data_IF_722557530482
#
_entry.id   IF_722557530482
#
_cell.length_a   1.000
_cell.length_b   1.000
_cell.length_c   1.000
_cell.angle_alpha   90.00
_cell.angle_beta   90.00
_cell.angle_gamma   90.00
#
_symmetry.space_group_name_H-M   'P 1'
#
loop_
_entity.id
_entity.type
_entity.pdbx_description
1 polymer ?
#
# COMPACT_ATOMS: atom_id res chain seq x y z
N UNK A 1 4.22 10.74 -11.14
CA UNK A 1 4.82 10.88 -12.29
C UNK A 1 4.81 10.05 -13.10
N UNK A 2 4.61 10.23 -14.50
CA UNK A 2 5.01 9.57 -15.85
C UNK A 2 5.93 9.84 -16.59
N UNK A 3 6.93 8.57 -16.99
CA UNK A 3 8.06 8.78 -17.41
C UNK A 3 8.09 8.06 -18.59
N UNK A 4 8.42 8.34 -19.72
CA UNK A 4 8.45 7.25 -20.82
C UNK A 4 9.61 5.77 -20.55
N UNK A 5 9.24 4.90 -20.98
CA UNK A 5 10.13 3.45 -21.31
C UNK A 5 11.32 3.74 -22.22
N UNK A 6 12.58 3.55 -21.93
CA UNK A 6 13.68 3.54 -23.03
C UNK A 6 14.64 2.19 -23.04
N UNK A 7 15.39 1.81 -24.00
CA UNK A 7 15.88 0.54 -24.24
C UNK A 7 16.75 0.37 -22.84
N UNK A 8 17.38 -0.76 -22.35
CA UNK A 8 17.99 -0.53 -21.60
C UNK A 8 17.01 -0.41 -20.07
N UNK A 9 16.56 0.02 -19.89
CA UNK A 9 15.43 0.29 -18.61
C UNK A 9 15.32 -1.29 -17.95
N UNK A 10 15.29 -1.12 -16.36
CA UNK A 10 15.07 -2.55 -15.51
C UNK A 10 13.42 -3.24 -16.04
N UNK A 11 14.28 -4.43 -16.24
CA UNK A 11 12.90 -5.85 -16.65
C UNK A 11 12.10 -5.77 -15.47
N UNK A 12 12.10 -5.53 -14.47
CA UNK A 12 11.19 -5.88 -13.34
C UNK A 12 9.94 -5.17 -13.42
N UNK A 13 8.68 -5.69 -13.05
CA UNK A 13 7.61 -4.98 -12.90
C UNK A 13 7.19 -3.59 -11.74
N UNK A 14 8.10 -3.62 -10.44
CA UNK A 14 8.32 -3.06 -9.43
C UNK A 14 9.27 -2.80 -8.58
N UNK A 15 10.11 -1.54 -8.52
CA UNK A 15 11.39 -1.52 -7.65
C UNK A 15 11.50 -0.06 -6.98
N UNK A 16 12.68 0.13 -6.37
CA UNK A 16 12.80 0.90 -5.48
C UNK A 16 14.47 1.01 -5.60
N UNK A 17 14.21 2.37 -5.38
CA UNK A 17 15.88 2.81 -5.54
C UNK A 17 16.29 3.94 -4.56
N UNK A 18 17.15 4.29 -4.36
CA UNK A 18 17.89 5.78 -3.51
C UNK A 18 18.19 5.26 -1.95
N UNK A 19 18.61 5.78 -1.08
CA UNK A 19 19.55 5.90 0.31
C UNK A 19 18.37 5.21 1.00
N UNK A 20 17.32 5.53 0.82
CA UNK A 20 16.23 5.51 1.64
C UNK A 20 14.89 4.55 1.27
N UNK A 21 15.08 3.91 -0.25
CA UNK A 21 13.96 3.49 -0.85
C UNK A 21 13.35 4.49 -1.29
N UNK A 22 13.19 5.59 -1.48
CA UNK A 22 12.19 6.87 -1.89
C UNK A 22 12.12 6.76 -2.72
N UNK A 23 12.41 6.42 -3.94
CA UNK A 23 11.64 6.25 -5.04
C UNK A 23 11.75 4.97 -5.49
N UNK A 24 9.78 4.98 -6.28
CA UNK A 24 9.14 4.02 -6.92
C UNK A 24 8.77 3.96 -7.84
N UNK A 25 9.22 3.09 -8.86
CA UNK A 25 8.85 2.80 -10.06
C UNK A 25 7.96 1.35 -10.10
N UNK A 26 6.83 1.56 -11.00
CA UNK A 26 5.79 0.67 -11.24
C UNK A 26 5.81 0.96 -12.92
N UNK A 27 6.19 -0.44 -13.38
CA UNK A 27 5.87 -0.78 -14.75
C UNK A 27 4.25 -1.00 -14.95
N UNK A 28 3.95 0.40 -16.25
CA UNK A 28 3.01 0.23 -16.75
C UNK A 28 2.56 -0.60 -18.11
N UNK A 29 3.57 -0.89 -18.87
CA UNK A 29 3.89 -1.46 -19.87
C UNK A 29 4.39 -0.37 -21.25
N UNK A 30 3.71 0.54 -21.26
CA UNK A 30 4.12 1.85 -22.04
C UNK A 30 5.07 2.43 -21.45
N UNK A 31 4.82 2.62 -19.80
CA UNK A 31 5.73 3.69 -19.38
C UNK A 31 6.05 3.55 -17.90
N UNK A 32 6.95 4.37 -17.56
CA UNK A 32 6.62 4.03 -15.64
C UNK A 32 6.01 5.03 -14.86
N UNK A 33 5.24 4.65 -14.02
CA UNK A 33 4.61 5.05 -12.94
C UNK A 33 5.82 5.59 -11.81
N UNK A 34 6.01 6.13 -11.90
CA UNK A 34 7.34 6.72 -10.38
C UNK A 34 6.76 7.52 -9.61
N UNK A 35 7.08 7.20 -8.49
CA UNK A 35 7.00 7.91 -7.03
C UNK A 35 7.88 8.10 -6.27
N UNK A 36 7.76 9.76 -6.12
CA UNK A 36 9.20 10.09 -4.60
C UNK A 36 8.56 10.59 -3.67
N UNK A 37 8.79 9.50 -2.33
CA UNK A 37 8.60 9.85 -1.40
C UNK A 37 9.05 11.17 -0.83
N UNK A 38 8.31 11.91 -0.11
CA UNK A 38 8.47 13.56 0.38
C UNK A 38 8.07 13.37 2.51
N UNK A 39 8.62 14.42 2.65
CA UNK A 39 8.37 14.35 4.22
C UNK A 39 6.84 14.62 4.49
N UNK A 40 5.95 14.56 5.36
CA UNK A 40 4.57 14.93 5.53
C UNK A 40 4.64 16.26 5.42
N UNK A 41 3.75 17.36 5.07
CA UNK A 41 3.61 18.24 4.52
C UNK A 41 4.41 19.61 4.31
N UNK A 42 5.86 18.54 3.74
CA UNK A 42 6.73 19.39 3.32
C UNK A 42 6.63 20.08 1.63
N UNK A 43 5.23 19.16 1.21
CA UNK A 43 5.25 19.97 -0.54
C UNK A 43 5.09 21.31 -0.94
N UNK A 44 4.51 21.95 0.08
CA UNK A 44 3.80 23.29 0.05
C UNK A 44 5.98 24.05 -0.33
N UNK A 45 6.40 23.59 0.29
CA UNK A 45 8.15 24.22 0.57
C UNK A 45 9.00 23.62 -0.19
N UNK A 46 8.36 22.46 -1.20
CA UNK A 46 9.41 22.01 -2.36
C UNK A 46 8.01 22.45 -3.64
N UNK A 47 7.33 22.61 -3.77
CA UNK A 47 6.66 23.22 -4.78
C UNK A 47 7.08 25.05 -4.55
N UNK A 48 7.32 25.59 -3.57
CA UNK A 48 7.54 26.92 -3.96
C UNK A 48 9.45 27.23 -4.14
N UNK A 49 10.36 25.84 -4.03
CA UNK A 49 11.64 25.90 -4.53
C UNK A 49 11.62 25.78 -5.89
N UNK A 50 10.50 25.74 -6.76
CA UNK A 50 10.41 25.39 -8.04
C UNK A 50 10.42 23.93 -8.59
N UNK A 51 9.83 23.51 -9.60
CA UNK A 51 10.02 21.77 -10.30
C UNK A 51 11.34 21.52 -10.98
N UNK A 52 12.03 22.04 -11.24
CA UNK A 52 13.72 22.13 -11.58
C UNK A 52 14.26 21.51 -10.25
N UNK A 53 14.16 22.50 -9.27
CA UNK A 53 15.16 21.69 -7.94
C UNK A 53 14.50 20.64 -7.56
N UNK A 54 12.81 20.65 -7.41
CA UNK A 54 12.14 18.91 -7.35
C UNK A 54 12.81 17.85 -8.28
N UNK A 55 12.78 17.96 -9.21
CA UNK A 55 13.48 16.90 -10.44
C UNK A 55 14.79 17.10 -10.08
N UNK A 56 15.80 17.63 -10.36
CA UNK A 56 17.11 17.31 -9.75
C UNK A 56 17.28 16.93 -8.46
N UNK A 57 16.63 16.68 -7.38
CA UNK A 57 16.28 16.09 -6.42
C UNK A 57 16.07 14.69 -6.55
N UNK A 58 14.74 14.50 -7.25
CA UNK A 58 14.68 13.20 -7.83
C UNK A 58 15.48 12.51 -8.82
N UNK A 59 16.03 13.02 -9.54
CA UNK A 59 16.98 12.16 -10.34
C UNK A 59 18.16 11.97 -9.77
N UNK A 60 18.51 12.54 -8.41
CA UNK A 60 19.79 12.03 -8.20
C UNK A 60 19.57 10.55 -7.41
N UNK A 61 18.14 9.81 -7.05
CA UNK A 61 17.87 9.07 -6.13
C UNK A 61 17.04 7.77 -7.80
N UNK A 62 16.37 8.28 -8.56
CA UNK A 62 15.94 7.20 -10.02
C UNK A 62 17.41 6.52 -10.58
N UNK A 63 17.08 5.21 -10.75
CA UNK A 63 18.15 4.86 -11.06
C UNK A 63 18.50 4.56 -12.82
N UNK A 64 18.16 5.79 -13.39
CA UNK A 64 18.10 6.55 -14.66
C UNK A 64 19.31 7.55 -14.52
N UNK A 65 20.03 7.44 -15.45
CA UNK A 65 21.00 8.39 -15.86
C UNK A 65 20.92 8.93 -17.20
N UNK A 66 19.56 9.15 -17.37
CA UNK A 66 19.37 10.05 -18.69
C UNK A 66 18.57 11.39 -18.46
N UNK A 67 18.30 12.10 -19.58
CA UNK A 67 17.51 13.33 -19.26
C UNK A 67 15.59 12.96 -18.97
N UNK A 68 15.25 12.08 -19.47
CA UNK A 68 13.93 11.79 -19.26
C UNK A 68 13.17 12.31 -18.35
N UNK A 69 13.44 12.88 -17.32
CA UNK A 69 13.12 13.70 -16.39
C UNK A 69 12.69 15.26 -16.89
N UNK A 70 13.35 15.34 -17.86
CA UNK A 70 12.61 16.82 -18.55
C UNK A 70 11.45 16.73 -19.31
N UNK A 71 11.27 15.67 -19.40
CA UNK A 71 9.57 15.05 -19.99
C UNK A 71 8.71 15.94 -18.90
N UNK A 72 8.77 16.31 -17.64
CA UNK A 72 8.40 16.84 -16.82
C UNK A 72 8.02 18.53 -16.72
N UNK A 73 7.58 18.99 -17.06
CA UNK A 73 7.55 20.13 -17.85
C UNK A 73 6.66 21.36 -16.68
N UNK A 74 5.54 20.80 -15.96
CA UNK A 74 4.87 21.54 -15.31
C UNK A 74 4.22 20.70 -13.74
N UNK A 75 3.79 21.33 -12.68
CA UNK A 75 3.39 20.42 -11.90
C UNK A 75 2.07 19.72 -11.75
N UNK A 76 1.54 19.82 -13.11
CA UNK A 76 0.10 19.48 -13.35
C UNK A 76 0.29 17.47 -13.31
N UNK A 77 1.65 17.37 -14.13
CA UNK A 77 2.44 16.06 -14.32
C UNK A 77 2.57 15.53 -12.91
N UNK A 78 2.67 16.17 -11.80
CA UNK A 78 3.31 15.98 -10.56
C UNK A 78 2.00 15.35 -9.80
N UNK A 79 1.41 14.49 -8.73
CA UNK A 79 0.41 14.43 -8.29
C UNK A 79 0.47 13.97 -6.91
N UNK A 80 0.38 14.76 -5.73
CA UNK A 80 0.23 14.75 -4.72
C UNK A 80 -0.43 13.18 -4.41
N UNK A 81 -0.04 12.40 -3.62
CA UNK A 81 -0.55 11.01 -2.90
C UNK A 81 -0.20 11.39 -1.61
N UNK A 82 -1.29 11.58 -0.70
CA UNK A 82 -1.23 11.74 0.98
C UNK A 82 -1.57 10.76 1.14
N UNK A 83 -0.47 9.99 2.11
CA UNK A 83 -1.17 8.30 2.38
C UNK A 83 -1.51 9.00 3.97
N UNK A 84 -3.11 8.29 4.52
CA UNK A 84 -3.45 8.32 5.63
C UNK A 84 -3.70 7.08 5.88
N UNK A 85 -3.51 6.63 7.23
CA UNK A 85 -3.93 5.43 7.91
C UNK A 85 -4.96 5.56 8.93
N UNK A 86 -6.14 5.37 8.21
CA UNK A 86 -7.26 5.25 9.12
C UNK A 86 -8.56 3.82 9.26
N UNK A 87 -9.25 4.24 10.35
CA UNK A 87 -10.59 3.25 9.75
C UNK A 87 -11.89 3.79 10.37
N UNK A 88 -13.03 3.43 9.65
CA UNK A 88 -14.45 3.95 10.44
C UNK A 88 -14.37 3.12 11.60
N UNK A 89 -14.98 3.80 12.82
CA UNK A 89 -15.39 3.03 14.31
C UNK A 89 -16.76 2.28 13.70
N UNK A 90 -17.62 2.58 13.08
CA UNK A 90 -18.52 2.07 12.30
C UNK A 90 -18.37 1.74 10.86
N UNK A 91 -18.60 0.64 10.33
CA UNK A 91 -18.53 0.14 9.05
C UNK A 91 -19.99 -0.17 7.96
N UNK A 92 -21.18 -0.30 9.11
CA UNK A 92 -22.23 -0.62 8.76
C UNK A 92 -23.27 0.64 9.35
N UNK A 93 -24.49 1.16 8.54
CA UNK A 93 -25.83 1.69 8.78
C UNK A 93 -26.74 0.70 7.93
N UNK A 94 -28.34 1.20 8.71
CA UNK A 94 -29.10 0.71 7.96
C UNK A 94 -29.21 0.97 5.93
N UNK A 95 -29.11 0.12 5.70
CA UNK A 95 -29.38 0.20 3.81
C UNK A 95 -27.68 0.52 3.35
N UNK A 96 -26.31 0.64 4.70
CA UNK A 96 -25.58 0.74 3.84
C UNK A 96 -24.14 0.41 4.79
N UNK A 97 -23.30 -0.39 3.57
CA UNK A 97 -21.48 -0.63 4.52
C UNK A 97 -20.61 -0.68 3.64
N UNK A 98 -19.93 0.24 4.48
CA UNK A 98 -18.38 0.26 3.85
C UNK A 98 -17.68 -0.51 3.82
N UNK A 99 -16.70 -0.97 2.98
CA UNK A 99 -15.85 -1.81 2.91
C UNK A 99 -14.48 -1.72 2.30
N UNK A 100 -13.49 -1.93 2.10
CA UNK A 100 -11.94 -1.88 1.33
C UNK A 100 -11.55 0.40 2.44
N UNK A 101 -11.09 0.47 1.05
CA UNK A 101 -10.61 1.86 1.42
C UNK A 101 -11.60 3.12 2.44
N UNK A 102 -12.89 2.56 1.68
CA UNK A 102 -13.79 3.09 2.24
C UNK A 102 -14.30 3.14 3.74
N UNK A 103 -13.86 1.83 4.35
CA UNK A 103 -13.89 1.49 5.57
C UNK A 103 -12.49 1.79 6.51
N UNK A 104 -11.41 1.37 5.59
CA UNK A 104 -10.06 1.49 5.91
C UNK A 104 -8.76 1.91 5.50
N UNK A 105 -8.69 3.24 5.09
CA UNK A 105 -7.51 3.64 4.62
C UNK A 105 -6.12 3.59 4.88
N UNK A 106 -5.44 2.52 4.08
CA UNK A 106 -4.07 2.05 4.19
C UNK A 106 -2.90 2.88 3.47
N UNK A 107 -1.75 2.38 4.28
CA UNK A 107 -0.65 2.88 3.27
C UNK A 107 -0.75 1.93 2.21
N UNK A 108 0.35 2.58 0.92
CA UNK A 108 0.45 1.57 -0.13
C UNK A 108 1.84 0.43 0.37
N UNK A 109 2.90 0.47 1.53
CA UNK A 109 3.65 0.33 1.54
C UNK A 109 3.38 -1.35 2.42
N UNK A 110 3.93 -2.35 1.50
CA UNK A 110 3.45 -3.70 0.94
C UNK A 110 2.25 -3.89 0.09
N UNK A 111 1.53 -3.74 -0.27
CA UNK A 111 0.46 -3.56 -1.48
C UNK A 111 -0.21 -4.23 -1.12
N UNK A 112 -0.61 -4.17 0.58
CA UNK A 112 -2.06 -4.96 1.00
C UNK A 112 -3.06 -4.68 1.05
N UNK A 113 -3.38 -3.40 1.01
CA UNK A 113 -4.79 -2.72 0.91
C UNK A 113 -6.11 -3.26 0.14
N UNK A 114 -4.97 -3.58 -1.11
CA UNK A 114 -6.03 -4.45 -2.60
C UNK A 114 -6.37 -5.55 -1.90
N UNK A 115 -5.67 -6.62 -1.51
CA UNK A 115 -6.00 -7.91 -0.85
C UNK A 115 -7.28 -7.69 0.34
N UNK A 116 -7.41 -6.85 1.42
CA UNK A 116 -8.10 -6.66 2.48
C UNK A 116 -9.46 -6.36 1.75
N UNK A 117 -9.27 -5.45 0.56
CA UNK A 117 -10.53 -5.37 0.20
C UNK A 117 -11.22 -6.25 -0.55
N UNK A 118 -10.36 -7.22 -1.22
CA UNK A 118 -10.65 -8.38 -2.20
C UNK A 118 -11.32 -9.53 -0.64
N UNK A 119 -10.99 -9.58 0.15
CA UNK A 119 -11.11 -10.22 1.71
C UNK A 119 -12.55 -9.73 1.81
N UNK A 120 -12.60 -8.12 1.88
CA UNK A 120 -13.87 -7.60 2.67
C UNK A 120 -14.70 -7.81 1.66
N UNK A 121 -15.05 -7.80 0.17
CA UNK A 121 -15.53 -8.03 -0.69
C UNK A 121 -16.28 -9.56 -0.71
N UNK A 122 -15.59 -10.73 -0.68
CA UNK A 122 -15.81 -11.86 -0.15
C UNK A 122 -16.79 -12.27 0.87
N UNK A 123 -15.83 -11.15 2.47
CA UNK A 123 -16.83 -11.68 3.54
C UNK A 123 -18.07 -11.10 3.44
N UNK A 124 -18.47 -9.96 2.37
CA UNK A 124 -19.65 -9.37 2.24
C UNK A 124 -20.43 -10.02 1.65
N UNK A 125 -20.03 -10.81 0.24
CA UNK A 125 -20.63 -11.68 -0.59
C UNK A 125 -21.05 -12.74 0.25
N UNK A 126 -20.69 -13.16 1.17
CA UNK A 126 -20.61 -14.70 2.18
C UNK A 126 -22.27 -14.35 3.56
N UNK A 127 -22.07 -13.38 3.95
CA UNK A 127 -22.56 -12.79 4.77
C UNK A 127 -24.18 -11.86 4.31
N UNK A 128 -24.06 -11.56 2.84
CA UNK A 128 -25.49 -10.50 2.45
C UNK A 128 -26.27 -10.89 1.32
N UNK A 129 -25.56 -12.37 0.49
CA UNK A 129 -26.06 -13.12 -0.39
C UNK A 129 -27.49 -13.35 -0.40
N UNK A 130 -27.39 -14.77 0.91
CA UNK A 130 -28.82 -15.24 0.84
C UNK A 130 -29.37 -14.55 1.64
N UNK A 131 -29.22 -13.49 2.88
CA UNK A 131 -30.64 -12.49 3.59
C UNK A 131 -30.91 -11.65 1.84
N UNK A 132 -30.08 -10.93 1.24
CA UNK A 132 -30.55 -10.55 0.19
C UNK A 132 -31.23 -10.89 -0.61
N UNK A 133 -30.98 -12.03 -0.97
CA UNK A 133 -32.33 -13.41 -2.49
C UNK A 133 -33.19 -13.79 -1.46
N UNK A 134 -33.42 -13.63 0.33
CA UNK A 134 -34.59 -13.21 0.80
C UNK A 134 -35.71 -12.48 1.07
N UNK A 135 -35.06 -11.25 0.59
CA UNK A 135 -35.77 -9.79 1.42
C UNK A 135 -35.81 -9.57 2.87
N UNK A 136 -34.50 -10.74 3.27
CA UNK A 136 -34.54 -10.20 5.20
C UNK A 136 -33.24 -9.45 5.38
N UNK A 137 -32.64 -9.34 4.72
CA UNK A 137 -31.19 -8.20 4.52
C UNK A 137 -31.72 -7.34 6.12
N UNK A 138 -31.01 -7.05 6.97
CA UNK A 138 -31.02 -6.60 7.98
C UNK A 138 -29.68 -6.07 8.53
N UNK A 139 -29.53 -4.76 9.35
CA UNK A 139 -27.87 -4.08 9.64
C UNK A 139 -27.45 -5.12 10.48
N UNK A 140 -27.64 -6.28 11.02
CA UNK A 140 -27.42 -7.82 11.55
C UNK A 140 -25.79 -8.24 10.97
N UNK A 141 -26.63 -8.21 9.95
CA UNK A 141 -25.83 -8.94 8.44
C UNK A 141 -24.56 -8.25 8.14
N UNK A 142 -25.04 -6.71 7.75
CA UNK A 142 -23.83 -5.48 7.39
C UNK A 142 -22.56 -6.09 8.45
N UNK A 143 -23.14 -5.58 10.18
CA UNK A 143 -22.22 -5.75 10.98
C UNK A 143 -21.55 -7.05 11.23
N UNK A 144 -22.16 -8.03 10.74
CA UNK A 144 -20.96 -9.28 10.48
C UNK A 144 -19.60 -9.27 9.47
N UNK A 145 -19.98 -8.54 8.70
CA UNK A 145 -18.44 -8.54 7.98
C UNK A 145 -17.71 -7.77 8.59
N UNK A 146 -18.19 -6.45 9.23
CA UNK A 146 -17.10 -5.67 10.42
C UNK A 146 -16.79 -6.67 11.06
N UNK A 147 -17.34 -7.39 11.98
CA UNK A 147 -16.99 -8.18 13.29
C UNK A 147 -15.80 -9.34 12.43
N UNK A 148 -15.56 -9.49 11.01
CA UNK A 148 -14.87 -10.74 10.82
C UNK A 148 -13.37 -10.06 10.16
N UNK A 149 -13.62 -9.24 10.22
CA UNK A 149 -12.95 -7.92 9.16
C UNK A 149 -11.69 -7.26 9.90
N UNK A 150 -12.45 -6.62 11.12
CA UNK A 150 -11.93 -5.86 11.85
C UNK A 150 -10.63 -6.18 12.46
N UNK A 151 -10.22 -7.46 13.05
CA UNK A 151 -9.53 -8.06 13.52
C UNK A 151 -8.26 -7.96 12.45
N UNK A 152 -8.34 -8.87 11.19
CA UNK A 152 -7.44 -8.71 9.85
C UNK A 152 -6.89 -7.41 9.75
N UNK A 153 -8.31 -6.47 9.26
CA UNK A 153 -7.53 -4.82 9.27
C UNK A 153 -6.61 -4.08 10.03
N UNK A 154 -6.83 -4.22 11.48
CA UNK A 154 -6.06 -4.02 12.76
C UNK A 154 -4.86 -4.17 12.27
N UNK A 155 -4.65 -5.27 12.78
CA UNK A 155 -3.30 -6.15 12.39
C UNK A 155 -2.66 -6.02 11.53
N UNK A 156 -3.26 -5.06 10.47
CA UNK A 156 -2.21 -5.06 9.28
C UNK A 156 -1.71 -3.43 9.29
N UNK A 157 -3.18 -2.91 9.63
CA UNK A 157 -2.60 -1.32 9.80
C UNK A 157 -1.11 -1.16 11.04
N UNK A 158 -1.17 -2.05 12.03
CA UNK A 158 -0.83 -1.86 13.30
C UNK A 158 0.60 -2.30 12.39
N UNK A 159 1.09 -3.77 11.84
CA UNK A 159 1.79 -3.55 11.23
C UNK A 159 3.04 -2.58 10.20
N UNK A 160 2.03 -2.02 9.50
CA UNK A 160 1.85 -1.32 8.58
C UNK A 160 2.77 0.15 9.62
N UNK A 161 2.14 0.45 10.26
CA UNK A 161 3.15 1.76 11.49
C UNK A 161 4.21 1.31 12.16
N UNK A 162 4.20 0.12 12.75
CA UNK A 162 5.24 -0.33 12.95
C UNK A 162 6.53 -0.38 11.94
N UNK A 163 6.13 -0.70 10.85
CA UNK A 163 7.44 -0.92 9.58
C UNK A 163 7.50 0.43 9.41
N UNK A 164 6.71 1.56 9.09
CA UNK A 164 6.38 2.75 8.67
C UNK A 164 7.75 3.62 10.08
N UNK A 165 7.70 3.48 11.03
CA UNK A 165 8.18 4.14 12.03
C UNK A 165 9.72 3.43 12.11
N UNK A 166 9.98 2.39 12.06
CA UNK A 166 11.24 2.05 12.00
C UNK A 166 12.06 2.51 10.52
N UNK A 167 11.66 2.79 9.48
CA UNK A 167 11.85 3.75 8.39
C UNK A 167 12.41 4.98 8.80
N UNK A 168 11.77 5.60 9.69
CA UNK A 168 12.30 6.99 9.95
C UNK A 168 13.13 6.85 11.03
N UNK A 169 13.32 6.28 11.91
CA UNK A 169 14.58 5.98 12.84
C UNK A 169 15.83 5.79 12.02
N UNK A 170 16.46 6.82 12.25
CA UNK A 170 18.10 6.29 11.96
C UNK A 170 19.09 4.89 12.31
N UNK A 171 18.96 4.30 11.35
CA UNK A 171 19.26 2.90 12.31
C UNK A 171 20.30 3.05 12.42
N UNK A 172 20.47 2.94 13.89
CA UNK A 172 22.31 2.48 14.47
C UNK A 172 22.00 0.79 14.36
N UNK A 173 23.58 0.82 13.18
CA UNK A 173 23.46 -0.36 13.09
C UNK A 173 24.08 -1.90 14.10
N UNK A 174 21.95 -2.07 14.75
CA UNK A 174 22.32 -3.22 15.62
C UNK A 174 22.77 -4.41 15.43
N UNK A 175 23.90 -4.62 15.92
CA UNK A 175 24.31 -5.99 15.17
C UNK A 175 23.62 -7.03 15.58
N UNK A 176 23.29 -7.80 14.32
CA UNK A 176 22.20 -8.72 13.71
C UNK A 176 22.12 -10.04 15.13
N UNK A 177 21.09 -9.82 15.62
CA UNK A 177 21.57 -11.05 16.31
C UNK A 177 21.49 -12.39 16.14
N UNK A 178 21.97 -13.23 16.47
CA UNK A 178 22.34 -14.62 16.05
C UNK A 178 20.56 -15.47 15.99
N UNK A 179 19.86 -15.14 16.61
CA UNK A 179 18.47 -15.27 16.34
C UNK A 179 17.76 -14.87 15.65
N UNK A 180 18.23 -13.55 14.87
CA UNK A 180 17.68 -12.66 13.46
C UNK A 180 18.27 -13.65 12.50
N UNK A 181 19.30 -13.62 12.54
CA UNK A 181 19.93 -14.58 10.91
C UNK A 181 19.91 -16.16 11.10
N UNK A 182 19.11 -16.90 12.29
CA UNK A 182 18.77 -18.24 12.36
C UNK A 182 17.15 -17.99 11.41
N UNK A 183 16.87 -16.90 12.18
CA UNK A 183 14.98 -16.98 11.49
C UNK A 183 15.12 -16.55 10.49
N UNK A 184 16.14 -15.22 9.81
CA UNK A 184 15.93 -15.39 8.47
C UNK A 184 16.21 -16.20 7.60
N UNK A 185 17.36 -17.57 7.92
CA UNK A 185 17.57 -18.16 7.21
C UNK A 185 16.68 -19.52 7.14
N UNK A 186 15.90 -19.54 8.21
CA UNK A 186 14.59 -20.66 7.63
C UNK A 186 13.71 -20.30 6.67
N UNK A 187 13.70 -21.44 6.30
CA UNK A 187 12.37 -21.54 4.77
C UNK A 187 11.65 -21.27 5.26
N UNK A 188 10.94 -21.77 6.57
CA UNK A 188 9.38 -21.52 6.77
C UNK A 188 9.10 -20.10 6.91
N UNK A 189 9.52 -18.86 7.45
CA UNK A 189 9.54 -17.87 8.03
C UNK A 189 9.13 -16.93 6.45
N UNK A 190 10.01 -16.68 5.42
CA UNK A 190 9.48 -16.19 4.25
C UNK A 190 7.80 -16.64 3.65
N UNK A 191 8.19 -17.95 3.94
CA UNK A 191 6.47 -18.38 3.22
C UNK A 191 5.64 -18.09 4.31
N UNK A 192 5.31 -17.82 5.57
CA UNK A 192 4.61 -17.72 6.13
C UNK A 192 4.36 -16.23 5.96
N UNK A 193 5.41 -15.13 6.32
CA UNK A 193 5.38 -13.86 6.11
C UNK A 193 4.66 -13.59 4.30
N UNK A 194 5.05 -14.06 3.58
CA UNK A 194 4.51 -13.72 2.14
C UNK A 194 2.99 -14.54 2.10
N UNK A 195 2.71 -15.55 3.21
CA UNK A 195 1.29 -16.10 3.02
C UNK A 195 0.57 -14.79 3.90
N UNK A 196 0.89 -14.10 5.13
CA UNK A 196 0.11 -13.49 5.82
C UNK A 196 0.42 -12.05 4.80
N UNK A 197 1.09 -11.57 3.93
CA UNK A 197 0.87 -10.54 2.98
C UNK A 197 0.10 -10.58 2.17
N UNK A 198 -0.27 -11.86 1.84
CA UNK A 198 -0.54 -12.16 0.34
C UNK A 198 -2.30 -12.23 0.30
N UNK A 199 -2.29 -13.60 1.80
CA UNK A 199 -3.52 -13.80 1.87
C UNK A 199 -3.85 -13.02 3.35
N UNK A 200 -3.46 -12.43 3.69
CA UNK A 200 -3.80 -11.63 5.40
C UNK A 200 -3.95 -12.37 6.24
N UNK A 201 -4.38 -11.93 7.58
CA UNK A 201 -4.46 -12.70 8.77
C UNK A 201 -5.54 -13.40 8.79
N UNK A 202 -6.70 -13.42 8.13
CA UNK A 202 -7.72 -14.41 8.33
C UNK A 202 -8.15 -14.45 6.63
N UNK A 203 -8.14 -15.37 5.94
CA UNK A 203 -8.37 -15.31 4.62
C UNK A 203 -10.02 -15.34 4.58
N UNK A 204 -10.97 -15.09 3.49
CA UNK A 204 -11.70 -15.33 3.42
C UNK A 204 -11.87 -16.17 2.03
N UNK A 205 -12.98 -17.12 1.75
CA UNK A 205 -13.23 -18.18 0.70
C UNK A 205 -14.41 -17.72 0.31
N UNK A 206 -15.06 -17.77 -1.23
CA UNK A 206 -15.91 -17.37 -1.50
C UNK A 206 -17.08 -18.49 -1.27
N UNK A 207 -18.49 -18.77 -1.02
CA UNK A 207 -19.48 -19.73 -0.65
C UNK A 207 -19.89 -19.88 -1.63
N UNK A 208 -20.35 -21.21 -2.20
CA UNK A 208 -21.50 -21.46 -3.12
C UNK A 208 -22.50 -20.96 -2.70
N UNK A 209 -23.90 -20.67 -3.33
CA UNK A 209 -25.24 -20.65 -2.83
C UNK A 209 -26.04 -20.94 -3.28
#
# INVERSE_FOLDING_TARGET
MKLSKQVGDPSWSMGHSGPKRNFIMIDRGDYWQCGYAIEKGSFTTIRQNGLEKFLLQVARVAPFQDDRFQEIVSWEQVRLLSIRIDRLKQWAKPGVLCIGDAAHAMSPIGGVGVNLAIQDAVAAANAIILPLRQRRLQLKHLRRVQRRRDFPTKATQFLQIKMSRRRTKKRRPAGRSRLMIWLSNSRWLPRLVGRIIGLGFRRETPRMF
#
